data_IF_825507788212
#
_entry.id   IF_825507788212
#
_cell.length_a   1.000
_cell.length_b   1.000
_cell.length_c   1.000
_cell.angle_alpha   90.00
_cell.angle_beta   90.00
_cell.angle_gamma   90.00
#
_symmetry.space_group_name_H-M   'P 1'
#
loop_
_entity.id
_entity.type
_entity.pdbx_description
1 polymer ?
#
# COMPACT_ATOMS: atom_id res chain seq x y z
N UNK A 1 -8.12 13.20 -7.42
CA UNK A 1 -7.50 12.99 -6.72
C UNK A 1 -8.82 14.06 -5.68
N UNK A 2 -9.22 13.56 -4.65
CA UNK A 2 -10.59 13.99 -4.00
C UNK A 2 -9.47 15.06 -2.88
N UNK A 3 -10.51 15.99 -1.99
CA UNK A 3 -10.54 16.87 -1.03
C UNK A 3 -9.04 16.36 -0.13
N UNK A 4 -9.22 15.01 -0.15
CA UNK A 4 -8.39 14.25 1.15
C UNK A 4 -6.61 14.04 0.61
N UNK A 5 -6.54 14.84 -0.56
CA UNK A 5 -5.49 13.83 -1.48
C UNK A 5 -5.67 12.38 -1.64
N UNK A 6 -6.70 11.81 -2.13
CA UNK A 6 -6.60 10.52 -2.22
C UNK A 6 -6.37 10.58 -3.73
N UNK A 7 -5.84 9.45 -4.53
CA UNK A 7 -5.61 9.76 -5.86
C UNK A 7 -6.44 8.15 -6.38
N UNK A 8 -7.57 7.91 -6.84
CA UNK A 8 -7.91 7.01 -7.42
C UNK A 8 -8.09 6.56 -9.00
N UNK A 9 -7.83 5.29 -9.40
CA UNK A 9 -7.83 4.90 -11.00
C UNK A 9 -9.08 4.52 -11.33
N UNK A 10 -9.84 4.79 -12.35
CA UNK A 10 -10.90 4.89 -13.02
C UNK A 10 -10.66 4.88 -14.36
N UNK A 11 -11.64 3.98 -14.79
CA UNK A 11 -11.65 3.69 -16.41
C UNK A 11 -12.25 5.04 -17.25
N UNK A 12 -11.82 5.48 -18.66
CA UNK A 12 -12.41 6.54 -19.02
C UNK A 12 -13.69 7.04 -19.38
N UNK A 13 -14.56 5.70 -19.38
CA UNK A 13 -16.01 5.51 -19.66
C UNK A 13 -16.76 6.33 -18.32
N UNK A 14 -16.09 5.97 -17.34
CA UNK A 14 -16.88 6.57 -16.27
C UNK A 14 -17.23 8.85 -16.44
N UNK A 15 -16.21 9.11 -17.12
CA UNK A 15 -16.67 10.38 -17.74
C UNK A 15 -17.77 10.56 -18.36
N UNK A 16 -17.73 9.36 -18.94
CA UNK A 16 -19.44 9.58 -19.89
C UNK A 16 -20.86 9.69 -19.08
N UNK A 17 -20.49 9.31 -17.86
CA UNK A 17 -21.97 9.16 -16.63
C UNK A 17 -22.23 10.62 -16.17
N UNK A 18 -23.76 10.75 -15.92
CA UNK A 18 -23.89 11.70 -15.30
C UNK A 18 -24.36 11.23 -13.47
N UNK A 19 -22.85 11.44 -13.14
CA UNK A 19 -22.26 11.55 -11.59
C UNK A 19 -23.32 11.87 -10.94
N UNK A 20 -24.18 13.44 -11.33
CA UNK A 20 -24.96 13.99 -10.65
C UNK A 20 -26.47 13.73 -9.79
N UNK A 21 -26.70 12.25 -10.87
CA UNK A 21 -27.93 11.54 -10.33
C UNK A 21 -27.76 10.17 -9.39
N UNK A 22 -26.38 10.33 -8.96
CA UNK A 22 -26.27 8.80 -8.11
C UNK A 22 -25.53 9.31 -7.09
N UNK A 23 -26.30 8.69 -6.04
CA UNK A 23 -25.61 8.39 -4.93
C UNK A 23 -24.52 7.39 -4.51
N UNK A 24 -23.21 8.09 -5.13
CA UNK A 24 -22.11 7.10 -5.39
C UNK A 24 -21.41 6.92 -3.97
N UNK A 25 -21.18 5.55 -3.52
CA UNK A 25 -19.81 5.63 -2.06
C UNK A 25 -18.48 5.51 -2.72
N UNK A 26 -17.75 5.14 -3.85
CA UNK A 26 -16.64 5.19 -4.40
C UNK A 26 -16.64 5.18 -5.71
N UNK A 27 -15.35 5.62 -6.70
CA UNK A 27 -15.65 5.16 -8.26
C UNK A 27 -14.08 5.13 -8.06
N UNK A 28 -13.87 4.03 -8.50
CA UNK A 28 -12.83 3.19 -9.30
C UNK A 28 -11.61 2.58 -8.05
N UNK A 29 -10.48 2.36 -8.38
CA UNK A 29 -9.87 1.72 -7.49
C UNK A 29 -8.56 2.74 -6.76
N UNK A 30 -8.85 2.56 -5.17
CA UNK A 30 -7.65 3.25 -4.31
C UNK A 30 -6.73 2.85 -4.83
N UNK A 31 -5.72 4.07 -5.32
CA UNK A 31 -4.23 3.98 -5.68
C UNK A 31 -3.41 4.11 -4.70
N UNK A 32 -3.94 5.47 -3.50
CA UNK A 32 -3.04 5.90 -2.57
C UNK A 32 -3.32 7.25 -2.50
N UNK A 33 -2.26 7.60 -1.75
CA UNK A 33 -2.69 9.34 -1.41
C UNK A 33 -1.33 10.23 -1.38
N UNK A 34 -1.17 11.22 -1.86
CA UNK A 34 -0.28 12.21 -1.69
C UNK A 34 -0.24 13.03 -0.45
N UNK A 35 0.85 12.88 0.27
CA UNK A 35 0.88 13.57 2.06
C UNK A 35 2.27 14.04 1.92
N UNK A 36 2.32 15.49 1.97
CA UNK A 36 3.64 15.97 2.41
C UNK A 36 4.46 15.64 1.28
N UNK A 37 3.84 15.97 0.04
CA UNK A 37 4.69 16.03 -1.19
C UNK A 37 5.67 14.44 -1.28
N UNK A 38 5.22 13.35 -0.36
CA UNK A 38 5.22 11.93 -0.51
C UNK A 38 4.35 11.06 -0.91
N UNK A 39 4.39 10.27 -1.88
CA UNK A 39 3.01 9.00 -2.70
C UNK A 39 3.75 8.01 -1.44
N UNK A 40 2.37 7.87 -0.92
CA UNK A 40 1.93 6.78 -0.32
C UNK A 40 0.76 5.92 -1.03
N UNK A 41 1.64 4.54 -1.54
CA UNK A 41 0.24 3.67 -2.20
C UNK A 41 -0.41 3.17 -1.36
N UNK A 42 -1.58 2.70 -2.22
CA UNK A 42 -2.21 1.42 -1.23
C UNK A 42 -1.96 0.19 -1.25
N UNK A 43 -2.22 -1.28 -0.81
CA UNK A 43 -2.13 -2.52 -1.26
C UNK A 43 -2.15 -3.14 -2.87
N UNK A 44 -3.20 -2.35 -3.27
CA UNK A 44 -3.45 -2.60 -4.68
C UNK A 44 -2.46 -1.77 -5.62
N UNK A 45 -2.37 -0.33 -5.09
CA UNK A 45 -1.54 0.41 -5.63
C UNK A 45 -0.12 -0.05 -5.79
N UNK A 46 0.87 -0.64 -4.97
CA UNK A 46 1.69 -1.29 -4.73
C UNK A 46 1.91 -2.26 -5.78
N UNK A 47 0.46 -3.55 -5.88
CA UNK A 47 0.88 -4.32 -6.65
C UNK A 47 0.48 -4.00 -7.87
N UNK A 48 -0.34 -3.15 -8.34
CA UNK A 48 0.20 -2.50 -9.90
C UNK A 48 1.34 -1.84 -10.71
N UNK A 49 2.05 -0.88 -9.97
CA UNK A 49 3.05 -0.64 -10.28
C UNK A 49 4.63 -1.05 -9.62
N UNK A 50 4.02 -1.56 -8.13
CA UNK A 50 5.45 -2.62 -7.96
C UNK A 50 6.77 -3.20 -8.96
N UNK A 51 6.12 -3.82 -9.52
CA UNK A 51 6.91 -4.71 -10.91
C UNK A 51 7.57 -3.31 -11.43
N UNK A 52 7.77 -2.05 -11.71
CA UNK A 52 8.03 -1.64 -12.74
C UNK A 52 8.90 -0.46 -11.81
N UNK A 53 9.03 -0.56 -10.51
CA UNK A 53 9.11 0.36 -9.63
C UNK A 53 10.50 -0.38 -9.47
N UNK A 54 11.86 0.90 -9.34
CA UNK A 54 13.20 0.41 -9.78
C UNK A 54 14.58 0.66 -7.95
N UNK A 55 13.51 1.80 -7.48
CA UNK A 55 14.00 2.36 -6.53
C UNK A 55 12.89 2.23 -4.98
N UNK A 56 13.07 2.32 -3.84
CA UNK A 56 12.92 2.08 -2.71
C UNK A 56 11.86 1.04 -2.63
N UNK A 57 12.52 0.23 -3.36
CA UNK A 57 11.50 -1.54 -2.92
C UNK A 57 12.34 -2.21 -1.97
N UNK A 58 11.63 -2.68 -1.24
CA UNK A 58 12.26 -3.69 -0.02
C UNK A 58 11.88 -4.80 0.05
N UNK A 59 12.67 -5.94 0.06
CA UNK A 59 12.52 -7.29 0.49
C UNK A 59 12.15 -7.66 1.62
N UNK A 60 10.96 -8.28 1.78
CA UNK A 60 10.88 -8.92 3.46
C UNK A 60 11.35 -10.74 3.05
N UNK A 61 11.39 -10.88 4.12
CA UNK A 61 11.51 -12.19 4.52
C UNK A 61 10.12 -12.84 4.97
N UNK A 62 9.80 -13.87 5.33
CA UNK A 62 8.58 -14.90 5.35
C UNK A 62 8.28 -14.28 7.13
N UNK A 63 9.26 -14.32 7.84
CA UNK A 63 8.55 -13.82 9.17
C UNK A 63 8.60 -12.19 9.15
N UNK A 64 9.18 -11.35 8.46
CA UNK A 64 9.02 -9.75 8.52
C UNK A 64 7.71 -9.75 7.63
N UNK A 65 7.22 -10.24 6.69
CA UNK A 65 6.14 -10.37 6.11
C UNK A 65 4.88 -10.86 6.79
N UNK A 66 4.77 -11.74 7.66
CA UNK A 66 4.02 -11.89 8.33
C UNK A 66 3.78 -11.07 10.17
N UNK A 67 4.96 -10.27 10.32
CA UNK A 67 5.01 -9.03 11.05
C UNK A 67 4.05 -7.86 10.65
N UNK A 68 4.49 -8.30 8.95
CA UNK A 68 3.92 -6.47 8.52
C UNK A 68 2.30 -6.53 8.54
N UNK A 69 1.94 -8.45 7.92
CA UNK A 69 0.48 -8.35 8.05
C UNK A 69 -0.34 -8.56 8.98
N UNK A 70 0.24 -8.72 10.25
CA UNK A 70 0.00 -8.31 11.55
C UNK A 70 -0.37 -7.05 12.05
N UNK A 71 0.16 -6.09 11.07
CA UNK A 71 0.07 -4.52 11.85
C UNK A 71 1.50 -4.27 12.40
N UNK A 72 2.65 -5.18 12.77
CA UNK A 72 3.62 -4.63 13.17
C UNK A 72 4.76 -3.52 12.42
N UNK A 73 5.65 -2.91 13.08
CA UNK A 73 6.97 -2.27 12.41
C UNK A 73 7.49 -3.30 11.96
N UNK A 74 8.65 -3.12 11.23
CA UNK A 74 9.91 -3.93 10.87
C UNK A 74 10.96 -3.27 10.87
N UNK A 75 11.77 -4.14 11.90
CA UNK A 75 12.88 -3.40 12.10
C UNK A 75 13.56 -4.05 10.69
N UNK A 76 14.81 -2.82 10.22
CA UNK A 76 15.92 -2.86 9.28
C UNK A 76 16.67 -2.33 9.37
N UNK A 77 18.15 -3.08 8.54
CA UNK A 77 19.42 -2.34 8.41
C UNK A 77 19.21 -1.96 6.52
N UNK A 78 19.67 -0.63 6.81
CA UNK A 78 19.83 -0.07 5.03
C UNK A 78 19.41 1.63 5.70
N UNK A 79 19.56 2.47 4.43
CA UNK A 79 19.74 4.09 4.15
C UNK A 79 18.34 4.05 3.09
N UNK A 80 17.35 4.17 3.89
CA UNK A 80 15.93 4.52 2.89
C UNK A 80 15.22 5.63 3.43
N UNK A 81 14.45 6.56 2.36
CA UNK A 81 13.47 7.63 2.77
C UNK A 81 12.25 7.56 2.60
N UNK A 82 12.02 8.05 3.09
CA UNK A 82 10.13 8.02 2.89
C UNK A 82 9.50 6.94 2.90
N UNK A 83 8.39 6.83 1.94
CA UNK A 83 7.35 5.66 1.50
C UNK A 83 8.57 4.43 0.44
N UNK A 84 8.57 3.57 1.18
CA UNK A 84 9.23 2.10 0.38
C UNK A 84 8.22 1.16 0.28
N UNK A 85 7.70 0.51 -0.53
CA UNK A 85 7.30 -0.60 -1.06
C UNK A 85 7.50 -2.01 -0.74
N UNK A 86 6.88 -2.88 -0.07
CA UNK A 86 7.36 -3.64 1.01
C UNK A 86 6.29 -5.04 -0.42
N UNK A 87 7.66 -6.03 -0.21
CA UNK A 87 7.46 -6.88 -1.23
C UNK A 87 8.21 -8.31 -0.83
N UNK A 88 7.09 -9.47 -0.55
CA UNK A 88 7.56 -10.73 -0.25
C UNK A 88 7.10 -11.45 -1.47
N UNK A 89 8.18 -12.01 -1.91
CA UNK A 89 8.72 -13.05 -2.85
C UNK A 89 7.64 -12.51 -4.33
N UNK A 90 6.57 -12.35 -4.78
CA UNK A 90 6.44 -12.17 -5.65
C UNK A 90 5.12 -11.44 -5.76
N UNK A 91 4.78 -10.83 -4.58
CA UNK A 91 3.64 -10.04 -4.02
C UNK A 91 4.09 -9.00 -3.27
N UNK A 92 3.16 -7.45 -4.17
CA UNK A 92 3.28 -5.80 -3.51
C UNK A 92 2.66 -6.05 -1.95
N UNK A 93 2.97 -6.15 -0.51
CA UNK A 93 1.93 -5.95 0.39
C UNK A 93 1.42 -4.18 0.78
N UNK A 94 2.09 -3.38 0.11
CA UNK A 94 1.62 -2.02 -0.03
C UNK A 94 2.99 -1.48 0.51
N UNK A 95 2.75 -0.20 0.96
CA UNK A 95 3.87 0.97 1.28
C UNK A 95 3.93 1.07 3.11
N UNK A 96 5.11 1.07 3.46
CA UNK A 96 5.56 1.90 4.69
C UNK A 96 6.43 3.03 4.50
N UNK A 97 6.26 3.56 5.67
CA UNK A 97 7.45 4.84 6.43
C UNK A 97 8.68 4.31 7.27
N UNK A 98 9.87 4.24 6.16
CA UNK A 98 11.09 4.26 7.04
C UNK A 98 11.25 5.67 7.47
N UNK A 99 11.94 5.09 8.68
CA UNK A 99 12.07 6.53 9.94
C UNK A 99 13.19 5.65 10.66
N UNK A 100 14.42 5.99 11.36
CA UNK A 100 15.03 5.66 12.09
C UNK A 100 15.65 4.03 12.02
N UNK A 101 15.87 3.16 10.93
CA UNK A 101 16.04 2.02 11.00
C UNK A 101 14.60 1.02 11.44
N UNK A 102 13.63 1.44 11.08
CA UNK A 102 12.39 1.28 11.35
C UNK A 102 11.26 1.16 9.94
N UNK A 103 10.59 0.38 9.51
CA UNK A 103 9.25 0.81 8.65
C UNK A 103 8.19 0.56 9.28
N UNK A 104 7.43 1.96 9.63
CA UNK A 104 5.73 2.19 10.30
C UNK A 104 5.07 1.41 9.35
N UNK A 105 4.49 0.83 10.30
CA UNK A 105 3.23 0.07 9.47
C UNK A 105 2.38 0.65 9.18
N UNK A 106 1.65 0.39 7.73
CA UNK A 106 0.50 1.35 6.78
C UNK A 106 -0.55 0.00 6.64
N UNK A 107 -0.47 -1.26 6.91
CA UNK A 107 -1.56 -2.31 6.25
C UNK A 107 -2.78 -1.51 7.54
N UNK A 108 -3.91 -1.21 6.84
CA UNK A 108 -5.34 -1.45 7.41
C UNK A 108 -5.50 -1.70 8.53
N UNK A 109 -6.19 -2.02 9.77
CA UNK A 109 -6.63 -2.85 10.90
C UNK A 109 -7.52 -3.90 10.39
N UNK A 110 -8.56 -3.33 9.74
CA UNK A 110 -9.35 -4.54 9.11
C UNK A 110 -8.63 -5.22 8.27
N UNK A 111 -7.69 -5.31 7.64
CA UNK A 111 -6.26 -6.62 6.94
C UNK A 111 -5.87 -6.95 7.76
N UNK A 112 -5.55 -6.68 9.01
CA UNK A 112 -4.41 -7.43 9.64
C UNK A 112 -4.88 -9.01 10.06
N UNK A 113 -3.86 -9.90 10.12
CA UNK A 113 -4.16 -10.76 10.59
C UNK A 113 -4.20 -11.13 12.04
N UNK A 114 -5.61 -11.86 12.11
CA UNK A 114 -5.48 -11.72 13.90
C UNK A 114 -5.17 -13.12 14.45
N UNK A 115 -4.95 -14.35 13.54
CA UNK A 115 -4.25 -15.28 14.24
C UNK A 115 -3.15 -15.59 13.68
N UNK A 116 -2.18 -16.70 14.02
CA UNK A 116 -1.09 -17.47 13.42
C UNK A 116 -1.79 -18.16 12.49
N UNK A 117 -2.07 -17.62 10.90
CA UNK A 117 -2.16 -18.32 10.18
C UNK A 117 -1.41 -19.70 10.04
N UNK A 118 -1.44 -20.89 10.34
CA UNK A 118 -0.72 -21.40 9.58
C UNK A 118 -0.83 -22.04 8.12
N UNK A 119 0.48 -21.65 7.66
CA UNK A 119 -0.03 -21.66 5.95
C UNK A 119 0.23 -22.99 5.67
N UNK A 120 -0.50 -23.48 5.33
CA UNK A 120 -1.13 -24.65 4.28
C UNK A 120 0.17 -24.65 3.38
N UNK A 121 0.90 -25.96 3.38
CA UNK A 121 1.94 -26.93 2.86
C UNK A 121 1.37 -26.78 1.40
#
# INVERSE_FOLDING_TARGET
MNTQNKIFLVNKEVFNLNLEKLRINSIGLYFGELKNNELRLSIEGSQLIGKSAKLNTIKLDEKQAMQWLKGEDIDIKGNYTGFVILKYENDFLGTGKYKQGKILNFVPKVRRFKYNLEIPE
#
